data_IF_851814111720
#
_entry.id   IF_851814111720
#
_cell.length_a   1.000
_cell.length_b   1.000
_cell.length_c   1.000
_cell.angle_alpha   90.00
_cell.angle_beta   90.00
_cell.angle_gamma   90.00
#
_symmetry.space_group_name_H-M   'P 1'
#
loop_
_entity.id
_entity.type
_entity.pdbx_description
1 polymer ?
#
# COMPACT_ATOMS: atom_id res chain seq x y z
N UNK A 1 -15.12 -3.78 -4.83
CA UNK A 1 -14.35 -3.31 -4.85
C UNK A 1 -14.19 -2.96 -3.50
N UNK A 2 -12.98 -2.59 -3.24
CA UNK A 2 -12.52 -2.11 -1.98
C UNK A 2 -12.55 -0.76 -2.26
N UNK A 3 -13.02 0.53 -1.55
CA UNK A 3 -12.53 1.81 -1.46
C UNK A 3 -11.23 1.75 -0.65
N UNK A 4 -10.67 3.61 -1.20
CA UNK A 4 -9.33 4.09 -0.55
C UNK A 4 -9.89 4.65 -0.03
N UNK A 5 -8.87 5.23 1.34
CA UNK A 5 -9.09 5.84 2.17
C UNK A 5 -8.92 7.45 1.55
N UNK A 6 -8.55 7.46 0.58
CA UNK A 6 -8.89 9.08 0.25
C UNK A 6 -10.50 9.26 -0.19
N UNK A 7 -10.66 8.15 -0.94
CA UNK A 7 -12.22 8.42 -1.60
C UNK A 7 -13.22 7.98 -0.17
N UNK A 8 -12.97 7.44 1.02
CA UNK A 8 -13.49 7.35 2.07
C UNK A 8 -13.58 8.88 2.86
N UNK A 9 -12.50 9.61 2.85
CA UNK A 9 -12.57 10.71 3.59
C UNK A 9 -13.14 11.75 2.91
N UNK A 10 -13.40 11.89 1.12
CA UNK A 10 -14.24 12.56 0.54
C UNK A 10 -15.79 12.68 0.52
N UNK A 11 -16.04 11.00 0.90
CA UNK A 11 -17.40 10.94 0.82
C UNK A 11 -17.29 11.40 2.74
N UNK A 12 -16.75 11.08 3.62
CA UNK A 12 -17.09 11.88 4.41
C UNK A 12 -17.09 13.38 4.33
N UNK A 13 -16.45 14.38 4.00
CA UNK A 13 -16.74 15.79 3.63
C UNK A 13 -17.87 16.23 2.97
N UNK A 14 -18.34 15.16 2.00
CA UNK A 14 -19.47 15.58 1.03
C UNK A 14 -20.69 15.30 2.04
N UNK A 15 -20.83 14.23 3.25
CA UNK A 15 -22.00 14.01 4.28
C UNK A 15 -21.82 15.32 5.25
N UNK A 16 -20.92 15.54 5.89
CA UNK A 16 -21.11 16.88 6.64
C UNK A 16 -21.20 17.93 5.77
N UNK A 17 -21.05 17.96 4.84
CA UNK A 17 -21.23 19.64 3.82
C UNK A 17 -22.94 19.60 3.75
N UNK A 18 -23.55 18.23 3.15
CA UNK A 18 -24.79 18.25 3.01
C UNK A 18 -25.39 17.92 4.95
N UNK A 19 -25.00 17.73 5.41
CA UNK A 19 -25.49 17.81 6.84
C UNK A 19 -25.48 18.79 7.35
N UNK A 20 -24.42 20.59 7.28
CA UNK A 20 -24.47 21.77 7.62
C UNK A 20 -25.36 22.43 6.50
N UNK A 21 -25.58 21.82 5.26
CA UNK A 21 -25.96 22.78 4.19
C UNK A 21 -27.90 22.36 4.76
N UNK A 22 -28.30 21.55 5.05
CA UNK A 22 -30.31 21.33 5.36
C UNK A 22 -30.55 21.60 6.65
N UNK A 23 -31.80 22.31 6.37
CA UNK A 23 -32.89 22.53 7.16
C UNK A 23 -33.56 21.56 7.76
N UNK A 24 -33.38 20.17 7.40
CA UNK A 24 -34.14 19.22 7.47
C UNK A 24 -33.28 18.32 8.59
N UNK A 25 -34.17 18.14 9.92
CA UNK A 25 -32.90 17.14 10.88
C UNK A 25 -32.88 15.74 10.80
N UNK A 26 -34.16 15.27 10.48
CA UNK A 26 -34.16 13.85 9.43
C UNK A 26 -32.77 13.34 8.72
N UNK A 27 -32.37 14.55 8.12
CA UNK A 27 -31.92 14.82 6.76
C UNK A 27 -30.19 14.78 6.92
N UNK A 28 -30.25 15.88 8.01
CA UNK A 28 -28.83 15.79 9.06
C UNK A 28 -28.39 14.48 10.05
N UNK A 29 -29.09 14.45 10.70
CA UNK A 29 -28.84 12.83 11.14
C UNK A 29 -28.62 12.12 10.50
N UNK A 30 -29.08 11.15 9.73
CA UNK A 30 -28.44 10.25 8.43
C UNK A 30 -27.24 10.77 7.79
N UNK A 31 -27.16 12.24 7.56
CA UNK A 31 -25.73 12.87 6.78
C UNK A 31 -24.77 12.29 7.74
N UNK A 32 -24.43 12.62 8.99
CA UNK A 32 -23.79 13.14 10.34
C UNK A 32 -23.29 11.55 9.92
N UNK A 33 -24.72 10.72 10.78
CA UNK A 33 -23.92 9.15 10.29
C UNK A 33 -23.54 8.27 9.35
N UNK A 34 -23.70 8.56 8.36
CA UNK A 34 -23.24 8.59 7.08
C UNK A 34 -21.77 8.73 7.06
N UNK A 35 -21.42 10.40 7.66
CA UNK A 35 -19.90 10.65 7.51
C UNK A 35 -19.35 9.90 8.90
N UNK A 36 -20.09 9.85 9.87
CA UNK A 36 -18.88 8.97 10.80
C UNK A 36 -18.96 7.50 10.11
N UNK A 37 -19.78 6.74 9.16
CA UNK A 37 -19.44 5.46 8.92
C UNK A 37 -18.17 5.76 8.42
N UNK A 38 -18.29 7.15 7.14
CA UNK A 38 -16.95 6.87 5.93
C UNK A 38 -15.98 7.59 6.84
N UNK A 39 -15.64 8.05 7.91
CA UNK A 39 -14.71 7.92 8.30
C UNK A 39 -14.07 6.34 9.16
N UNK A 40 -14.88 5.90 9.73
CA UNK A 40 -14.47 5.01 10.18
C UNK A 40 -13.84 3.98 9.14
N UNK A 41 -14.22 3.78 8.02
CA UNK A 41 -13.90 2.94 6.57
C UNK A 41 -12.70 3.87 6.06
N UNK A 42 -12.51 5.00 6.26
CA UNK A 42 -11.05 5.62 5.97
C UNK A 42 -10.25 5.00 6.60
N UNK A 43 -10.38 4.74 8.38
CA UNK A 43 -8.87 4.36 9.37
C UNK A 43 -9.08 3.03 8.17
N UNK A 44 -9.63 1.83 8.31
CA UNK A 44 -9.66 0.59 7.91
C UNK A 44 -9.13 0.52 6.61
N UNK A 45 -9.32 1.11 5.53
CA UNK A 45 -8.56 1.15 4.01
C UNK A 45 -7.09 2.39 4.52
N UNK A 46 -6.95 3.08 5.27
CA UNK A 46 -5.33 3.56 5.41
C UNK A 46 -4.83 2.34 6.08
N UNK A 47 -5.04 1.41 6.71
CA UNK A 47 -4.49 0.35 7.44
C UNK A 47 -4.08 -0.72 6.60
N UNK A 48 -5.20 -0.84 5.71
CA UNK A 48 -5.18 -1.63 4.52
C UNK A 48 -4.09 -1.39 3.88
N UNK A 49 -3.95 0.03 3.36
CA UNK A 49 -3.09 0.46 2.29
C UNK A 49 -1.37 0.38 2.49
N UNK A 50 -1.49 1.35 4.22
CA UNK A 50 -0.13 0.77 4.98
C UNK A 50 0.32 -0.59 4.70
N UNK A 51 -0.64 -1.18 4.91
CA UNK A 51 -0.41 -2.92 5.06
C UNK A 51 0.51 -3.63 3.53
N UNK A 52 -0.48 -3.10 2.85
CA UNK A 52 -0.53 -3.06 1.71
C UNK A 52 0.94 -2.89 0.17
N UNK A 53 1.60 -1.53 1.01
CA UNK A 53 2.95 -1.15 1.29
C UNK A 53 3.82 -1.37 1.47
N UNK A 54 3.82 -1.55 2.64
CA UNK A 54 4.62 -3.11 3.38
C UNK A 54 4.93 -4.18 2.78
N UNK A 55 3.69 -4.81 2.59
CA UNK A 55 3.96 -5.87 1.46
C UNK A 55 4.84 -6.01 0.73
N UNK A 56 4.92 -4.69 -0.39
CA UNK A 56 4.95 -4.59 -1.89
C UNK A 56 6.80 -4.20 -1.60
N UNK A 57 7.02 -3.49 -0.52
CA UNK A 57 8.55 -3.26 -0.19
C UNK A 57 9.18 -4.62 0.04
N UNK A 58 8.58 -5.30 1.15
CA UNK A 58 9.18 -6.69 1.27
C UNK A 58 9.33 -7.33 0.32
N UNK A 59 8.36 -7.58 -0.87
CA UNK A 59 8.47 -8.22 -1.92
C UNK A 59 9.65 -7.83 -2.70
N UNK A 60 9.47 -6.45 -2.62
CA UNK A 60 10.74 -5.80 -3.62
C UNK A 60 11.98 -6.19 -3.26
N UNK A 61 12.59 -6.12 -1.62
CA UNK A 61 13.61 -6.83 -1.16
C UNK A 61 14.09 -7.54 -1.11
N UNK A 62 12.76 -8.96 -0.94
CA UNK A 62 13.47 -10.46 -1.57
C UNK A 62 13.62 -10.53 -2.63
N UNK A 63 13.34 -10.11 -3.49
CA UNK A 63 13.25 -10.02 -5.11
C UNK A 63 14.64 -9.44 -5.70
N UNK A 64 15.45 -8.80 -5.00
CA UNK A 64 16.34 -8.12 -4.83
C UNK A 64 17.95 -8.91 -4.23
N UNK A 65 17.13 -9.91 -2.71
CA UNK A 65 18.09 -10.29 -2.29
C UNK A 65 18.72 -11.86 -3.15
N UNK A 66 17.32 -12.63 -3.96
CA UNK A 66 17.28 -13.50 -4.71
C UNK A 66 17.69 -13.49 -5.88
N UNK A 67 18.02 -11.92 -6.33
CA UNK A 67 18.65 -11.61 -7.64
C UNK A 67 20.12 -11.62 -7.54
N UNK A 68 20.40 -11.38 -6.05
CA UNK A 68 21.98 -11.28 -5.83
C UNK A 68 22.68 -12.41 -5.56
N UNK A 69 21.74 -13.48 -5.15
CA UNK A 69 22.27 -14.86 -4.53
C UNK A 69 21.93 -15.72 -5.88
N UNK A 70 21.28 -15.29 -6.79
CA UNK A 70 21.94 -15.88 -8.24
C UNK A 70 22.95 -15.44 -8.93
N UNK A 71 23.06 -14.31 -8.56
CA UNK A 71 24.62 -13.71 -9.21
C UNK A 71 25.36 -14.25 -8.86
N UNK A 72 25.42 -14.68 -7.36
CA UNK A 72 26.75 -14.67 -6.63
C UNK A 72 27.32 -15.89 -6.96
N UNK A 73 25.87 -17.03 -6.53
CA UNK A 73 25.61 -19.06 -7.21
C UNK A 73 26.58 -18.67 -8.58
N UNK A 74 26.51 -17.79 -9.77
CA UNK A 74 26.64 -18.09 -10.73
C UNK A 74 27.62 -17.58 -11.37
N UNK A 75 28.37 -16.72 -10.27
CA UNK A 75 30.02 -16.29 -10.08
C UNK A 75 31.00 -17.57 -9.11
N UNK A 76 30.44 -17.88 -8.58
CA UNK A 76 31.02 -19.00 -7.67
C UNK A 76 31.00 -20.46 -8.79
N UNK A 77 29.79 -20.67 -9.28
CA UNK A 77 30.13 -21.71 -10.30
C UNK A 77 30.88 -21.69 -11.72
N UNK A 78 30.93 -20.28 -11.84
CA UNK A 78 31.93 -19.69 -13.05
C UNK A 78 33.12 -19.36 -12.73
N UNK A 79 33.86 -19.87 -11.69
CA UNK A 79 35.11 -19.57 -11.08
C UNK A 79 35.99 -20.60 -11.88
N UNK A 80 36.11 -20.26 -13.11
CA UNK A 80 37.37 -21.20 -13.90
C UNK A 80 38.60 -20.97 -13.56
N UNK A 81 39.14 -22.33 -12.97
CA UNK A 81 40.49 -22.24 -12.32
C UNK A 81 41.90 -21.79 -13.37
N UNK A 82 41.56 -21.60 -14.80
CA UNK A 82 42.29 -21.32 -15.52
C UNK A 82 42.61 -19.93 -16.04
N UNK A 83 42.84 -19.03 -15.06
CA UNK A 83 43.15 -17.80 -14.73
C UNK A 83 44.59 -17.63 -14.30
N UNK A 84 45.28 -18.82 -13.84
CA UNK A 84 46.76 -18.94 -13.71
C UNK A 84 47.17 -19.72 -13.68
N UNK A 85 47.78 -19.99 -15.17
CA UNK A 85 48.37 -20.41 -15.71
C UNK A 85 48.68 -20.38 -17.09
N UNK A 86 49.84 -19.11 -17.15
CA UNK A 86 50.61 -18.29 -18.30
C UNK A 86 51.50 -17.26 -17.63
N UNK A 87 52.16 -17.78 -16.53
CA UNK A 87 53.73 -17.09 -16.68
C UNK A 87 54.62 -18.15 -17.03
N UNK A 88 55.12 -17.98 -18.63
CA UNK A 88 56.72 -17.98 -18.91
C UNK A 88 56.48 -17.33 -20.22
#
# INVERSE_FOLDING_TARGET
>A
MRPSSTLCRAQEKLQLGGAAGTSLTNVRLIAEKAAASWRKEAFAADRREQRAERQALAATSSADDERRSDAQENRLFSENPDRDSGHA
#
